data_IF_704072741565
#
_entry.id   IF_704072741565
#
_cell.length_a   1.000
_cell.length_b   1.000
_cell.length_c   1.000
_cell.angle_alpha   90.00
_cell.angle_beta   90.00
_cell.angle_gamma   90.00
#
_symmetry.space_group_name_H-M   'P 1'
#
loop_
_entity.id
_entity.type
_entity.pdbx_description
1 polymer ?
#
# COMPACT_ATOMS: atom_id res chain seq x y z
N UNK A 1 0.69 -26.28 4.74
CA UNK A 1 -0.90 -25.15 4.96
C UNK A 1 -1.57 -25.36 4.02
N UNK A 2 -2.78 -25.62 4.26
CA UNK A 2 -3.87 -25.36 3.14
C UNK A 2 -3.87 -23.76 2.85
N UNK A 3 -4.50 -23.61 1.39
CA UNK A 3 -4.76 -22.23 1.19
C UNK A 3 -5.43 -21.73 2.27
N UNK A 4 -6.57 -22.14 2.70
CA UNK A 4 -7.65 -21.42 4.12
C UNK A 4 -6.71 -21.32 5.17
N UNK A 5 -5.84 -22.10 5.47
CA UNK A 5 -5.10 -21.39 6.27
C UNK A 5 -4.27 -20.58 6.35
N UNK A 6 -3.26 -20.37 5.16
CA UNK A 6 -2.96 -19.30 4.58
C UNK A 6 -3.49 -18.02 4.70
N UNK A 7 -4.30 -17.70 4.54
CA UNK A 7 -5.49 -16.91 4.45
C UNK A 7 -5.95 -16.85 5.66
N UNK A 8 -6.31 -17.66 6.74
CA UNK A 8 -6.60 -16.96 7.98
C UNK A 8 -5.15 -16.84 8.66
N UNK A 9 -3.91 -17.10 8.46
CA UNK A 9 -3.19 -16.19 8.62
C UNK A 9 -2.70 -14.90 8.42
N UNK A 10 -2.70 -14.76 7.13
CA UNK A 10 -2.68 -13.19 6.76
C UNK A 10 -4.00 -12.36 7.19
N UNK A 11 -5.13 -12.70 7.62
CA UNK A 11 -6.42 -11.86 8.27
C UNK A 11 -5.81 -11.71 9.91
N UNK A 12 -4.73 -12.77 10.35
CA UNK A 12 -4.66 -12.48 11.28
C UNK A 12 -3.62 -11.15 11.67
N UNK A 13 -2.74 -11.32 10.88
CA UNK A 13 -1.75 -10.46 10.25
C UNK A 13 -2.36 -9.37 10.10
N UNK A 14 -3.29 -8.89 9.50
CA UNK A 14 -3.84 -7.62 9.21
C UNK A 14 -4.31 -6.98 10.29
N UNK A 15 -5.64 -7.94 10.71
CA UNK A 15 -5.31 -7.51 12.35
C UNK A 15 -4.54 -6.72 13.19
N UNK A 16 -3.03 -7.49 13.24
CA UNK A 16 -1.94 -6.97 14.12
C UNK A 16 -1.83 -5.32 13.37
N UNK A 17 -1.71 -5.43 12.40
CA UNK A 17 -1.35 -4.10 11.71
C UNK A 17 -1.81 -2.94 11.80
N UNK A 18 -3.45 -3.38 11.51
CA UNK A 18 -4.50 -2.47 11.82
C UNK A 18 -4.18 -1.77 13.73
N UNK A 19 -4.08 -2.73 14.35
CA UNK A 19 -4.12 -2.28 16.17
C UNK A 19 -2.11 -1.68 15.62
N UNK A 20 -1.48 -1.57 15.12
CA UNK A 20 -0.48 -0.83 15.38
C UNK A 20 -0.64 0.71 14.60
N UNK A 21 -1.24 0.75 13.37
CA UNK A 21 -1.56 1.93 12.81
C UNK A 21 -2.47 2.69 13.80
N UNK A 22 -3.17 2.22 15.10
CA UNK A 22 -4.39 2.99 15.54
C UNK A 22 -3.03 3.48 16.82
N UNK A 23 -2.14 2.12 16.95
CA UNK A 23 -1.31 2.81 18.05
C UNK A 23 -0.52 3.61 17.74
N UNK A 24 0.49 3.61 16.54
CA UNK A 24 1.46 4.72 15.89
C UNK A 24 0.53 6.18 16.15
N UNK A 25 -0.41 6.41 15.03
CA UNK A 25 -1.59 7.33 15.27
C UNK A 25 -1.57 8.15 16.49
N UNK A 26 -2.23 7.41 18.06
CA UNK A 26 -2.61 7.58 18.88
C UNK A 26 -1.05 8.28 19.78
N UNK A 27 0.31 7.42 19.50
CA UNK A 27 1.31 7.46 20.25
C UNK A 27 2.27 8.73 19.36
N UNK A 28 1.44 9.00 18.70
CA UNK A 28 2.38 10.39 18.21
C UNK A 28 2.67 12.01 18.34
N UNK A 29 1.32 11.82 19.39
CA UNK A 29 0.24 12.99 19.70
C UNK A 29 0.01 13.99 18.61
N UNK A 30 -0.13 13.66 17.53
CA UNK A 30 -0.46 14.82 15.76
C UNK A 30 -1.53 14.05 15.49
N UNK A 31 -1.85 14.80 14.61
CA UNK A 31 -2.45 14.59 13.27
C UNK A 31 -1.89 13.23 12.77
N UNK A 32 -2.69 12.45 11.91
CA UNK A 32 -2.10 11.27 11.13
C UNK A 32 -2.83 10.80 10.01
N UNK A 33 -2.27 10.34 8.76
CA UNK A 33 -3.39 9.95 7.75
C UNK A 33 -4.06 8.46 8.25
N UNK A 34 -4.56 8.24 9.25
CA UNK A 34 -5.34 7.23 9.15
C UNK A 34 -6.42 6.08 8.38
N UNK A 35 -6.88 7.08 7.90
CA UNK A 35 -7.83 6.21 6.90
C UNK A 35 -7.33 6.08 5.57
N UNK A 36 -6.05 6.47 4.90
CA UNK A 36 -5.18 5.97 3.66
C UNK A 36 -4.81 4.84 4.19
N UNK A 37 -3.97 4.37 5.45
CA UNK A 37 -3.21 3.71 5.75
C UNK A 37 -3.95 2.80 6.37
N UNK A 38 -5.31 2.62 6.42
CA UNK A 38 -5.87 1.36 7.00
C UNK A 38 -6.59 0.72 5.86
N UNK A 39 -6.80 1.56 4.77
CA UNK A 39 -7.15 0.95 3.43
C UNK A 39 -6.29 0.28 2.99
N UNK A 40 -5.43 0.16 2.90
CA UNK A 40 -4.25 -0.21 2.38
C UNK A 40 -3.29 -1.83 2.66
N UNK A 41 -4.01 -1.93 4.09
CA UNK A 41 -3.73 -2.70 4.66
C UNK A 41 -3.41 -4.58 4.82
N UNK A 42 -4.46 -4.98 3.54
CA UNK A 42 -4.59 -6.42 3.32
C UNK A 42 -3.73 -6.72 2.48
N UNK A 43 -3.84 -5.30 1.15
CA UNK A 43 -2.96 -5.55 -0.09
C UNK A 43 -1.22 -5.39 0.74
N UNK A 44 -0.81 -4.99 1.26
CA UNK A 44 0.76 -5.01 2.37
C UNK A 44 0.77 -6.24 2.98
N UNK A 45 -0.35 -6.53 3.81
CA UNK A 45 -0.23 -7.88 4.36
C UNK A 45 0.29 -8.98 3.49
N UNK A 46 -0.65 -9.32 2.46
CA UNK A 46 -0.52 -10.20 1.25
C UNK A 46 0.75 -10.11 0.72
N UNK A 47 1.24 -8.80 0.15
CA UNK A 47 2.72 -8.47 -0.34
C UNK A 47 3.75 -8.85 0.68
N UNK A 48 3.79 -8.19 2.15
CA UNK A 48 5.00 -8.71 2.80
C UNK A 48 4.53 -10.32 3.51
N UNK A 49 3.79 -10.71 3.42
CA UNK A 49 3.48 -11.77 4.25
C UNK A 49 3.82 -13.04 3.06
N UNK A 50 3.59 -13.11 1.79
CA UNK A 50 3.52 -13.75 1.29
C UNK A 50 4.04 -13.56 -0.33
N UNK A 51 4.11 -12.53 -1.33
CA UNK A 51 4.51 -12.29 -2.43
C UNK A 51 5.99 -11.89 -2.25
N UNK A 52 6.46 -11.00 -1.65
CA UNK A 52 7.50 -10.38 -1.88
C UNK A 52 8.87 -10.91 -0.96
N UNK A 53 9.48 -11.82 -1.88
CA UNK A 53 11.19 -11.96 -0.76
C UNK A 53 11.92 -10.82 -0.26
N UNK A 54 11.53 -9.52 0.33
CA UNK A 54 12.45 -8.25 0.47
C UNK A 54 12.20 -8.80 1.95
N UNK A 55 11.67 -9.74 2.69
CA UNK A 55 11.50 -10.02 4.30
C UNK A 55 12.96 -10.91 4.52
N UNK A 56 13.61 -11.67 3.13
CA UNK A 56 14.45 -12.30 3.53
C UNK A 56 16.04 -11.39 3.01
N UNK A 57 16.03 -10.94 4.27
CA UNK A 57 17.52 -9.74 4.37
C UNK A 57 18.81 -10.85 3.96
N UNK A 58 19.17 -11.96 4.01
CA UNK A 58 20.23 -12.32 3.38
C UNK A 58 20.61 -12.69 1.92
N UNK A 59 19.18 -12.17 0.95
CA UNK A 59 19.48 -12.08 -0.09
C UNK A 59 19.94 -10.59 -0.67
N UNK A 60 20.73 -10.58 -1.86
CA UNK A 60 21.64 -9.75 -2.31
C UNK A 60 20.49 -8.44 -2.77
N UNK A 61 20.88 -7.03 -2.33
CA UNK A 61 20.21 -5.81 -2.81
C UNK A 61 19.42 -6.09 -4.24
N UNK A 62 20.21 -6.56 -5.30
CA UNK A 62 19.46 -6.59 -6.81
C UNK A 62 18.39 -7.84 -6.95
N UNK A 63 18.64 -8.73 -5.93
CA UNK A 63 17.73 -9.70 -5.70
C UNK A 63 16.20 -9.70 -5.01
N UNK A 64 16.41 -8.69 -4.09
CA UNK A 64 15.15 -8.35 -3.41
C UNK A 64 13.68 -7.75 -4.21
N UNK A 65 12.75 -8.41 -4.19
CA UNK A 65 11.92 -7.36 -4.52
C UNK A 65 11.59 -6.25 -4.52
N UNK A 66 11.05 -5.03 -5.02
CA UNK A 66 11.06 -3.44 -4.86
C UNK A 66 9.47 -3.19 -4.37
N UNK A 67 9.38 -2.54 -3.14
CA UNK A 67 8.16 -1.91 -3.32
C UNK A 67 8.21 -0.50 -2.71
N UNK A 68 7.21 0.30 -3.61
CA UNK A 68 7.13 2.03 -3.48
C UNK A 68 5.45 2.28 -2.80
N UNK A 69 5.48 2.85 -2.06
CA UNK A 69 4.25 3.71 -1.52
C UNK A 69 4.36 4.92 -2.03
N UNK A 70 3.31 4.82 -3.47
CA UNK A 70 3.00 5.93 -4.15
C UNK A 70 2.58 7.41 -3.38
N UNK A 71 1.39 6.78 -2.63
CA UNK A 71 0.90 7.74 -2.05
C UNK A 71 1.59 8.02 -0.65
N UNK A 72 2.42 8.11 -0.52
CA UNK A 72 3.19 8.35 1.16
C UNK A 72 2.12 9.10 1.98
N UNK A 73 1.24 9.39 1.87
CA UNK A 73 0.31 9.43 3.12
C UNK A 73 0.04 8.16 3.81
N UNK A 74 0.07 7.03 3.19
CA UNK A 74 -0.58 5.60 3.21
C UNK A 74 0.76 5.35 4.56
N UNK A 75 1.68 5.81 4.93
CA UNK A 75 2.75 5.22 6.17
C UNK A 75 2.52 4.55 6.70
N UNK A 76 1.64 4.74 7.54
CA UNK A 76 0.70 3.91 9.11
C UNK A 76 0.91 2.45 8.66
N UNK A 77 -0.02 2.09 7.78
CA UNK A 77 -0.23 0.80 6.98
C UNK A 77 1.21 0.39 6.89
N UNK A 78 2.33 0.99 5.58
CA UNK A 78 3.03 1.19 5.07
C UNK A 78 4.15 -0.05 6.71
N UNK A 79 4.64 1.17 7.18
CA UNK A 79 5.21 0.90 8.52
C UNK A 79 4.90 -0.02 9.54
N UNK A 80 3.95 -0.33 9.56
CA UNK A 80 3.14 -1.59 10.35
C UNK A 80 3.04 -2.78 9.98
N UNK A 81 3.05 -2.96 8.35
CA UNK A 81 3.25 -3.79 7.73
C UNK A 81 5.12 -4.26 7.66
N UNK A 82 5.70 -3.03 7.56
CA UNK A 82 7.37 -3.71 7.95
C UNK A 82 7.85 -3.91 9.29
N UNK A 83 7.27 -3.71 9.97
CA UNK A 83 7.08 -4.07 11.45
C UNK A 83 6.58 -5.11 12.37
N UNK A 84 5.46 -5.52 11.33
CA UNK A 84 5.19 -6.95 11.38
C UNK A 84 5.61 -7.84 10.96
N UNK A 85 6.62 -8.01 9.42
CA UNK A 85 7.19 -8.99 9.13
C UNK A 85 8.70 -9.16 9.36
N UNK A 86 9.04 -8.03 10.34
CA UNK A 86 11.00 -8.15 10.69
C UNK A 86 10.99 -7.49 9.97
N UNK A 87 11.32 -6.37 9.46
CA UNK A 87 11.83 -5.41 8.46
C UNK A 87 13.02 -4.55 8.92
N UNK A 88 11.47 -4.02 9.93
CA UNK A 88 11.84 -2.86 10.99
C UNK A 88 11.79 -3.43 12.68
N UNK A 89 12.79 -2.63 13.10
CA UNK A 89 11.96 -3.14 14.57
C UNK A 89 11.03 -2.77 15.24
N UNK A 90 9.90 -3.23 15.70
CA UNK A 90 8.61 -2.83 16.08
C UNK A 90 8.92 -1.16 17.70
N UNK A 91 9.54 -1.65 18.31
CA UNK A 91 9.38 -0.39 19.28
C UNK A 91 10.29 0.28 18.73
N UNK A 92 11.45 0.30 17.92
CA UNK A 92 11.99 1.79 17.17
C UNK A 92 10.55 2.26 16.46
N UNK A 93 9.93 1.97 15.79
CA UNK A 93 9.05 2.52 15.08
C UNK A 93 7.64 2.57 16.04
N UNK A 94 7.30 2.41 17.07
CA UNK A 94 6.24 2.99 18.34
C UNK A 94 7.35 4.10 18.71
N UNK A 95 8.71 4.47 19.33
CA UNK A 95 9.14 5.14 19.94
C UNK A 95 9.61 5.84 19.17
N UNK A 96 9.55 6.16 17.56
CA UNK A 96 10.45 7.18 17.15
C UNK A 96 9.23 7.46 16.13
N UNK A 97 8.22 6.83 15.62
CA UNK A 97 7.11 7.82 14.56
C UNK A 97 6.54 8.61 15.03
N UNK A 98 7.18 9.75 13.82
CA UNK A 98 6.90 11.14 13.89
C UNK A 98 7.84 12.59 15.04
N UNK A 99 8.64 11.38 15.37
CA UNK A 99 9.32 12.78 16.23
C UNK A 99 10.58 12.91 15.73
N UNK A 100 10.97 14.16 16.25
CA UNK A 100 12.42 15.14 15.84
C UNK A 100 13.58 13.53 15.30
N UNK A 101 13.71 14.09 14.20
CA UNK A 101 15.03 12.83 13.64
C UNK A 101 14.71 11.31 13.29
N UNK A 102 13.62 11.53 13.77
CA UNK A 102 13.16 10.09 13.63
C UNK A 102 13.51 9.78 11.31
N UNK A 103 13.49 8.44 11.15
CA UNK A 103 13.21 8.04 10.12
C UNK A 103 12.00 7.43 9.35
N UNK A 104 11.05 7.63 10.44
CA UNK A 104 10.11 7.30 10.41
C UNK A 104 8.83 8.30 10.35
N UNK A 105 8.86 9.06 9.63
CA UNK A 105 7.91 10.06 9.64
C UNK A 105 6.64 9.77 8.87
N UNK A 106 5.74 11.45 8.53
CA UNK A 106 4.33 11.24 8.07
C UNK A 106 4.67 11.04 6.28
N UNK A 107 5.65 10.86 5.97
CA UNK A 107 5.84 10.19 4.44
C UNK A 107 7.36 9.91 4.46
N UNK A 108 7.26 8.91 3.45
CA UNK A 108 8.65 7.78 3.62
C UNK A 108 9.90 8.60 3.13
N UNK A 109 10.75 8.35 3.45
CA UNK A 109 12.04 8.73 2.98
C UNK A 109 12.96 7.75 2.48
N UNK A 110 13.82 8.08 1.91
CA UNK A 110 14.43 6.50 1.32
C UNK A 110 15.74 5.95 2.17
N UNK A 111 15.01 4.54 2.80
CA UNK A 111 16.04 4.20 3.64
C UNK A 111 16.31 2.90 3.33
N UNK A 112 17.08 1.89 2.38
CA UNK A 112 17.04 0.85 1.97
C UNK A 112 17.17 -0.37 2.60
N UNK A 113 17.71 0.36 4.06
CA UNK A 113 18.03 -0.19 4.70
C UNK A 113 16.50 -1.21 5.84
N UNK A 114 15.85 -0.14 5.98
CA UNK A 114 14.24 -0.48 6.05
C UNK A 114 13.36 -0.21 5.13
N UNK A 115 13.78 -0.79 3.83
CA UNK A 115 13.03 -1.64 2.92
C UNK A 115 12.70 -0.25 2.20
N UNK A 116 12.70 0.89 2.39
CA UNK A 116 12.26 2.19 2.21
C UNK A 116 12.90 2.54 0.76
N UNK A 117 12.31 2.32 -0.35
CA UNK A 117 13.10 2.21 -1.89
C UNK A 117 12.68 3.65 -2.31
N UNK A 118 12.51 4.85 -1.68
CA UNK A 118 11.85 6.20 -2.19
C UNK A 118 11.44 6.93 -1.30
N UNK A 119 11.73 8.36 -1.16
CA UNK A 119 11.34 9.02 -0.80
C UNK A 119 9.96 9.32 -1.73
N UNK A 120 8.57 9.81 -0.67
CA UNK A 120 7.24 9.84 -1.38
C UNK A 120 6.53 10.79 -0.61
N UNK A 121 5.08 11.17 -1.47
CA UNK A 121 4.42 11.86 -0.62
C UNK A 121 4.19 13.19 -1.90
N UNK A 122 4.37 13.88 -2.55
CA UNK A 122 4.33 14.46 -4.12
C UNK A 122 3.66 13.19 -4.88
N UNK A 123 2.46 13.25 -4.61
CA UNK A 123 1.66 12.51 -5.68
C UNK A 123 1.95 12.23 -7.19
N UNK A 124 1.63 11.04 -7.46
CA UNK A 124 2.11 10.68 -9.41
C UNK A 124 3.78 10.44 -9.15
N UNK A 125 4.20 10.72 -8.35
CA UNK A 125 5.94 10.41 -8.31
C UNK A 125 6.42 9.30 -8.25
N UNK A 126 5.78 8.89 -7.24
CA UNK A 126 6.21 7.02 -6.82
C UNK A 126 5.97 6.25 -7.75
N UNK A 127 5.05 5.70 -8.59
CA UNK A 127 4.88 5.47 -9.72
C UNK A 127 6.26 5.13 -10.82
N UNK A 128 6.19 6.36 -11.14
CA UNK A 128 7.50 7.06 -12.47
C UNK A 128 8.90 6.28 -11.70
N UNK A 129 9.41 6.14 -10.26
CA UNK A 129 10.06 5.74 -9.75
C UNK A 129 10.24 4.23 -9.73
N UNK A 130 8.82 3.61 -9.22
CA UNK A 130 8.93 2.22 -9.52
C UNK A 130 8.77 1.67 -11.33
N UNK A 131 8.06 2.31 -11.85
CA UNK A 131 8.33 2.19 -13.39
C UNK A 131 9.81 2.35 -13.46
N UNK A 132 10.81 3.37 -13.46
CA UNK A 132 12.63 3.08 -13.53
C UNK A 132 12.85 1.89 -12.85
N UNK A 133 12.79 1.15 -11.33
CA UNK A 133 12.84 0.03 -10.88
C UNK A 133 12.82 -0.75 -11.48
N UNK A 134 11.70 -1.05 -12.30
CA UNK A 134 11.49 -2.27 -12.97
C UNK A 134 12.06 -2.41 -14.64
N UNK A 135 12.38 -1.35 -14.64
CA UNK A 135 13.17 -1.27 -16.71
C UNK A 135 14.45 -1.32 -16.25
N UNK A 136 15.14 -0.93 -14.90
CA UNK A 136 16.71 -1.21 -14.51
C UNK A 136 16.79 -2.79 -14.50
N UNK A 137 15.74 -3.47 -13.93
CA UNK A 137 15.71 -4.73 -13.27
C UNK A 137 16.03 -5.72 -15.22
N UNK A 138 14.85 -5.72 -15.63
CA UNK A 138 14.65 -5.79 -16.93
C UNK A 138 15.69 -5.85 -17.78
N UNK A 139 16.45 -4.48 -17.76
CA UNK A 139 17.52 -3.94 -18.84
C UNK A 139 18.88 -4.96 -17.88
N UNK A 140 18.71 -5.22 -16.76
CA UNK A 140 20.47 -5.53 -16.32
C UNK A 140 20.46 -7.09 -16.16
N UNK A 141 18.83 -8.00 -16.52
CA UNK A 141 18.41 -9.18 -15.95
C UNK A 141 18.74 -9.62 -14.32
N UNK A 142 18.21 -8.48 -13.80
CA UNK A 142 17.86 -8.46 -12.23
C UNK A 142 16.87 -9.40 -12.30
N UNK A 143 16.34 -10.52 -11.38
CA UNK A 143 15.11 -11.27 -10.94
C UNK A 143 14.18 -10.44 -10.11
N UNK A 144 14.66 -9.20 -9.85
CA UNK A 144 13.45 -9.00 -8.93
C UNK A 144 12.28 -8.13 -9.44
N UNK A 145 11.14 -8.34 -9.06
CA UNK A 145 9.48 -7.73 -9.14
C UNK A 145 9.68 -6.96 -8.52
N UNK A 146 8.31 -5.60 -9.18
CA UNK A 146 8.58 -4.54 -8.88
C UNK A 146 7.07 -4.56 -8.26
N UNK A 147 6.62 -3.54 -7.07
CA UNK A 147 5.13 -3.61 -7.07
C UNK A 147 5.34 -1.76 -6.32
N UNK A 148 4.36 -0.96 -7.10
CA UNK A 148 3.95 0.06 -6.37
C UNK A 148 2.48 0.08 -6.14
N UNK A 149 1.94 0.75 -4.72
CA UNK A 149 1.22 1.31 -4.80
C UNK A 149 0.62 2.48 -5.06
N UNK A 150 -0.47 3.07 -5.56
CA UNK A 150 -1.07 4.32 -5.33
C UNK A 150 -2.57 4.43 -5.25
N UNK A 151 -3.12 5.53 -5.24
CA UNK A 151 -4.04 5.79 -4.73
C UNK A 151 -5.40 6.64 -5.37
N UNK A 152 -6.58 6.36 -5.29
CA UNK A 152 -7.40 6.46 -6.25
C UNK A 152 -7.28 8.41 -6.73
N UNK A 153 -7.16 9.04 -5.62
CA UNK A 153 -6.80 10.48 -5.70
C UNK A 153 -5.82 10.95 -5.97
N UNK A 154 -4.58 10.30 -6.38
CA UNK A 154 -3.08 10.26 -6.49
C UNK A 154 -3.37 10.08 -8.34
N UNK A 155 -4.36 8.88 -8.84
CA UNK A 155 -4.60 8.93 -10.11
C UNK A 155 -4.89 9.86 -10.97
N UNK A 156 -5.71 10.84 -9.97
CA UNK A 156 -6.03 11.94 -10.71
C UNK A 156 -4.79 12.93 -11.75
N UNK A 157 -3.64 13.07 -10.94
CA UNK A 157 -2.23 12.71 -11.88
C UNK A 157 -1.90 12.92 -13.01
N UNK A 158 -1.14 13.72 -14.30
CA UNK A 158 -0.88 13.05 -15.28
C UNK A 158 0.16 12.34 -15.21
N UNK A 159 0.70 12.98 -13.86
CA UNK A 159 2.33 11.53 -14.28
C UNK A 159 2.05 10.25 -14.13
N UNK A 160 0.79 9.98 -13.36
CA UNK A 160 0.55 8.65 -13.08
C UNK A 160 0.56 7.42 -14.23
N UNK A 161 -0.56 8.49 -15.43
CA UNK A 161 -0.55 7.62 -16.73
C UNK A 161 0.21 7.85 -17.73
N UNK A 162 1.31 8.53 -17.82
CA UNK A 162 2.51 8.59 -17.99
C UNK A 162 3.24 7.79 -17.89
N UNK A 163 3.65 6.93 -16.22
CA UNK A 163 4.55 6.14 -15.78
C UNK A 163 3.32 5.22 -16.69
N UNK A 164 1.95 4.54 -16.31
CA UNK A 164 1.45 3.56 -16.90
C UNK A 164 1.89 3.32 -18.57
N UNK A 165 1.67 4.43 -19.27
CA UNK A 165 1.88 4.45 -20.79
C UNK A 165 3.72 3.78 -20.96
N UNK A 166 4.47 4.42 -20.24
CA UNK A 166 5.90 3.88 -19.85
C UNK A 166 5.97 2.30 -19.87
N UNK A 167 5.29 2.20 -18.95
CA UNK A 167 5.11 0.57 -18.35
C UNK A 167 5.23 -0.27 -19.07
N UNK A 168 4.06 0.21 -20.16
CA UNK A 168 3.41 -0.76 -21.23
C UNK A 168 4.31 -0.71 -22.28
N UNK A 169 4.82 0.71 -22.80
CA UNK A 169 6.22 0.72 -23.91
C UNK A 169 7.05 -0.32 -24.00
N UNK A 170 7.80 -0.39 -22.55
CA UNK A 170 8.93 -1.47 -22.25
C UNK A 170 8.12 -2.34 -21.95
N UNK A 171 6.87 -2.69 -21.78
CA UNK A 171 6.74 -4.14 -21.95
C UNK A 171 6.80 -5.02 -20.12
N UNK A 172 6.81 -4.12 -19.46
CA UNK A 172 7.18 -4.45 -17.93
C UNK A 172 6.53 -5.52 -17.41
N UNK A 173 6.76 -6.85 -17.93
CA UNK A 173 6.21 -8.02 -17.04
C UNK A 173 6.59 -8.35 -15.55
N UNK A 174 7.62 -7.28 -14.89
CA UNK A 174 7.86 -7.56 -13.74
C UNK A 174 7.44 -6.07 -12.89
N UNK A 175 6.35 -5.65 -13.10
CA UNK A 175 5.93 -4.38 -12.61
C UNK A 175 4.97 -4.71 -11.95
N UNK A 176 4.14 -4.71 -11.38
CA UNK A 176 2.76 -4.82 -10.53
C UNK A 176 2.77 -3.52 -9.51
N UNK A 177 0.87 -3.06 -10.42
CA UNK A 177 0.52 -1.69 -9.18
C UNK A 177 -0.65 -2.11 -8.67
N UNK A 178 -0.79 -2.13 -7.61
CA UNK A 178 -2.07 -2.14 -6.49
C UNK A 178 -2.55 -0.92 -6.68
N UNK A 179 -3.69 -0.03 -7.10
CA UNK A 179 -4.57 0.92 -7.05
C UNK A 179 -5.60 1.07 -5.95
N UNK A 180 -5.00 1.45 -5.02
CA UNK A 180 -6.58 1.22 -4.12
C UNK A 180 -7.66 2.46 -3.76
N UNK A 181 -8.45 1.85 -4.30
CA UNK A 181 -9.63 2.95 -4.91
C UNK A 181 -10.67 2.58 -4.15
N UNK A 182 -10.32 3.51 -3.00
CA UNK A 182 -11.24 3.47 -1.77
C UNK A 182 -12.57 4.74 -2.14
N UNK A 183 -12.90 5.38 -3.50
CA UNK A 183 -13.63 6.10 -3.76
C UNK A 183 -13.53 7.57 -3.20
N UNK A 184 -12.51 8.19 -2.21
CA UNK A 184 -12.41 9.16 -1.54
C UNK A 184 -11.25 9.55 -1.78
N UNK A 185 -11.25 11.08 -1.59
CA UNK A 185 -10.12 11.55 -1.62
C UNK A 185 -9.85 12.92 -0.47
N UNK A 186 -8.65 13.87 -0.20
CA UNK A 186 -8.86 14.50 0.77
C UNK A 186 -10.00 15.26 0.64
N UNK A 187 -10.40 16.02 -0.51
CA UNK A 187 -11.90 16.90 -0.33
C UNK A 187 -13.08 16.57 -0.07
N UNK A 188 -13.47 15.05 -0.31
CA UNK A 188 -14.94 14.41 0.00
C UNK A 188 -14.41 13.20 -1.31
N UNK A 189 -15.89 12.48 -1.32
CA UNK A 189 -15.85 11.50 -2.04
C UNK A 189 -15.45 11.66 -3.36
N UNK A 190 -15.04 10.59 -4.28
CA UNK A 190 -14.14 10.74 -5.27
C UNK A 190 -15.29 11.23 -6.64
N UNK A 191 -16.94 10.63 -6.57
CA UNK A 191 -17.76 11.20 -8.01
C UNK A 191 -18.14 12.71 -7.39
N UNK A 192 -17.83 13.68 -6.14
CA UNK A 192 -18.09 15.21 -6.07
C UNK A 192 -16.86 15.66 -6.72
N UNK A 193 -15.86 15.17 -6.15
CA UNK A 193 -14.11 15.92 -6.31
C UNK A 193 -13.52 15.42 -8.11
N UNK A 194 -13.90 14.50 -8.15
CA UNK A 194 -13.25 14.13 -10.21
C UNK A 194 -13.94 12.92 -10.02
N UNK A 195 -14.95 12.66 -10.60
CA UNK A 195 -15.81 11.29 -10.89
C UNK A 195 -15.19 10.54 -12.22
N UNK A 196 -14.01 10.03 -12.14
CA UNK A 196 -13.04 8.96 -12.55
C UNK A 196 -12.87 7.48 -12.13
N UNK A 197 -12.90 7.32 -10.87
CA UNK A 197 -13.06 6.15 -10.13
C UNK A 197 -13.29 4.81 -10.56
N UNK A 198 -14.50 4.76 -10.86
CA UNK A 198 -15.32 3.82 -11.90
C UNK A 198 -14.51 3.43 -13.50
N UNK A 199 -13.82 4.60 -13.65
CA UNK A 199 -13.20 4.13 -14.90
C UNK A 199 -11.78 3.48 -15.23
N UNK A 200 -10.97 4.18 -14.05
CA UNK A 200 -9.56 3.36 -13.75
C UNK A 200 -9.31 2.08 -14.71
N UNK A 201 -10.11 0.62 -14.02
CA UNK A 201 -10.17 -0.29 -14.81
C UNK A 201 -10.34 -0.48 -16.39
N UNK A 202 -10.92 0.50 -16.79
CA UNK A 202 -11.37 0.37 -18.19
C UNK A 202 -10.36 1.22 -18.90
N UNK A 203 -9.30 2.23 -18.17
CA UNK A 203 -7.95 2.56 -18.78
C UNK A 203 -7.09 2.52 -18.61
N UNK A 204 -6.64 1.53 -17.85
CA UNK A 204 -5.57 0.60 -17.75
C UNK A 204 -5.63 -0.39 -18.77
N UNK A 205 -6.88 -1.48 -19.06
CA UNK A 205 -7.09 -2.48 -19.72
C UNK A 205 -7.02 -1.50 -21.35
N UNK A 206 -7.59 -0.29 -21.84
CA UNK A 206 -7.32 0.29 -22.82
C UNK A 206 -5.57 1.09 -22.86
N UNK A 207 -4.87 1.06 -22.28
CA UNK A 207 -3.10 1.31 -22.28
C UNK A 207 -2.46 -0.37 -22.37
N UNK A 208 -3.29 -0.58 -22.16
CA UNK A 208 -2.15 -2.68 -22.40
C UNK A 208 -2.02 -3.01 -21.28
N UNK A 209 -2.34 -2.50 -20.01
CA UNK A 209 -2.18 -3.40 -19.03
C UNK A 209 -2.95 -5.04 -18.67
N UNK A 210 -2.29 -6.05 -18.18
CA UNK A 210 -3.04 -7.10 -17.46
C UNK A 210 -3.91 -6.68 -16.24
N UNK A 211 -5.19 -6.30 -15.97
CA UNK A 211 -6.04 -5.82 -15.36
C UNK A 211 -6.92 -6.60 -14.24
N UNK A 212 -6.71 -6.76 -12.70
CA UNK A 212 -7.67 -7.81 -12.14
C UNK A 212 -8.48 -6.54 -10.92
N UNK A 213 -9.55 -6.61 -11.68
CA UNK A 213 -10.64 -5.86 -10.26
C UNK A 213 -11.09 -7.05 -9.16
N UNK A 214 -10.76 -6.45 -7.70
CA UNK A 214 -11.56 -6.78 -6.86
C UNK A 214 -11.75 -6.50 -5.62
N UNK A 215 -12.65 -6.95 -4.71
CA UNK A 215 -12.67 -6.47 -3.23
C UNK A 215 -11.29 -6.36 -2.89
N UNK A 216 -10.92 -4.93 -2.29
CA UNK A 216 -9.55 -5.04 -2.01
C UNK A 216 -9.15 -4.95 -0.73
N UNK A 217 -10.42 -5.21 -0.14
CA UNK A 217 -10.79 -6.20 1.45
C UNK A 217 -10.84 -7.61 1.40
N UNK A 218 -10.97 -8.38 0.76
CA UNK A 218 -11.63 -9.60 1.01
C UNK A 218 -9.93 -10.23 0.49
N UNK A 219 -9.84 -10.60 1.90
CA UNK A 219 -8.35 -11.07 1.73
C UNK A 219 -7.63 -12.39 0.55
N UNK A 220 -8.90 -13.35 0.54
CA UNK A 220 -8.82 -14.08 -0.40
C UNK A 220 -8.60 -13.89 -1.89
N UNK A 221 -9.51 -12.64 -2.09
CA UNK A 221 -9.46 -11.90 -3.25
C UNK A 221 -8.27 -11.31 -3.75
N UNK A 222 -7.28 -11.05 -3.03
CA UNK A 222 -6.43 -10.00 -2.46
C UNK A 222 -5.37 -10.80 -2.98
N UNK A 223 -5.15 -11.73 -2.35
CA UNK A 223 -4.41 -13.13 -2.23
C UNK A 223 -4.03 -13.72 -3.70
N UNK A 224 -5.23 -14.04 -4.16
CA UNK A 224 -5.27 -14.65 -5.89
C UNK A 224 -5.10 -13.93 -6.69
N UNK A 225 -5.62 -12.55 -6.88
CA UNK A 225 -4.62 -11.19 -7.52
C UNK A 225 -3.34 -10.90 -7.57
N UNK A 226 -2.88 -10.91 -6.74
CA UNK A 226 -1.32 -10.74 -6.67
C UNK A 226 -0.80 -11.81 -6.59
N UNK A 227 -1.28 -13.47 -6.72
CA UNK A 227 -0.33 -14.48 -7.38
C UNK A 227 -0.85 -15.42 -8.87
N UNK A 228 -1.60 -14.12 -9.50
CA UNK A 228 -1.99 -14.57 -10.99
C UNK A 228 -0.68 -14.05 -11.83
N UNK A 229 -0.56 -15.14 -12.45
CA UNK A 229 0.66 -14.87 -13.71
C UNK A 229 1.05 -13.85 -14.43
N UNK A 230 2.12 -12.83 -14.17
CA UNK A 230 1.95 -11.52 -15.77
C UNK A 230 1.59 -12.83 -16.42
N UNK A 231 0.78 -12.47 -17.86
CA UNK A 231 0.96 -12.15 -18.55
C UNK A 231 2.43 -11.54 -19.42
N UNK A 232 3.15 -12.46 -20.42
CA UNK A 232 4.37 -11.89 -20.92
C UNK A 232 4.31 -10.76 -22.06
N UNK A 233 4.82 -10.01 -21.68
CA UNK A 233 5.12 -8.55 -22.02
C UNK A 233 4.23 -7.37 -21.65
N UNK A 234 3.77 -7.67 -20.43
CA UNK A 234 2.36 -6.67 -19.98
C UNK A 234 2.53 -6.64 -18.71
N UNK A 235 2.62 -4.98 -17.86
CA UNK A 235 2.70 -4.92 -16.91
C UNK A 235 1.26 -5.39 -16.44
N UNK A 236 1.13 -5.43 -14.83
CA UNK A 236 -0.07 -5.82 -14.35
C UNK A 236 -0.81 -4.68 -13.41
N UNK A 237 -2.02 -4.59 -13.26
CA UNK A 237 -2.86 -3.45 -12.43
C UNK A 237 -3.74 -4.59 -11.41
N UNK A 238 -3.38 -4.50 -10.39
CA UNK A 238 -4.61 -4.91 -9.27
C UNK A 238 -5.55 -3.58 -8.96
N UNK A 239 -6.67 -3.73 -9.45
CA UNK A 239 -7.32 -2.40 -9.04
C UNK A 239 -8.37 -2.95 -7.77
N UNK A 240 -7.86 -2.71 -6.60
CA UNK A 240 -9.04 -2.91 -5.23
C UNK A 240 -9.57 -1.71 -4.96
N UNK A 241 -11.15 -2.05 -4.92
CA UNK A 241 -12.27 -1.17 -4.33
C UNK A 241 -11.95 -1.69 -2.67
N UNK A 242 -11.72 -0.98 -1.98
CA UNK A 242 -11.51 -0.69 -0.68
C UNK A 242 -12.42 0.16 0.25
N UNK A 243 -12.14 0.13 1.34
CA UNK A 243 -13.03 1.11 2.43
C UNK A 243 -12.15 1.59 3.07
N UNK A 244 -12.00 3.01 2.95
CA UNK A 244 -11.16 4.18 3.49
C UNK A 244 -11.36 3.83 4.89
N UNK A 245 -10.74 3.95 5.90
CA UNK A 245 -10.44 3.59 7.40
C UNK A 245 -11.09 1.96 7.78
N UNK A 246 -10.93 1.26 6.97
CA UNK A 246 -11.06 0.10 7.54
C UNK A 246 -10.73 -0.85 8.62
N UNK A 247 -11.79 -1.60 8.91
CA UNK A 247 -11.96 -1.90 10.31
C UNK A 247 -11.83 -1.15 11.51
N UNK A 248 -12.43 -0.14 11.49
CA UNK A 248 -12.72 1.29 12.94
C UNK A 248 -13.89 1.69 12.37
N UNK A 249 -15.37 1.48 12.31
CA UNK A 249 -16.34 1.72 11.92
C UNK A 249 -17.02 2.94 11.69
N UNK A 250 -15.98 4.19 12.60
CA UNK A 250 -16.50 5.43 12.73
C UNK A 250 -15.40 5.93 11.92
N UNK A 251 -14.20 5.49 11.76
CA UNK A 251 -13.31 5.91 10.24
C UNK A 251 -13.67 5.58 8.84
N UNK A 252 -14.60 4.10 8.76
CA UNK A 252 -15.07 3.57 7.49
C UNK A 252 -15.94 4.61 6.60
N UNK A 253 -15.35 5.28 5.44
CA UNK A 253 -15.85 6.02 4.59
C UNK A 253 -16.48 7.17 5.31
N UNK A 254 -15.88 8.00 6.14
CA UNK A 254 -15.44 9.09 7.20
C UNK A 254 -13.96 9.92 6.60
N UNK A 255 -14.41 10.88 5.92
CA UNK A 255 -13.51 12.02 5.66
C UNK A 255 -12.94 12.70 6.57
N UNK A 256 -13.06 13.11 7.75
CA UNK A 256 -12.65 13.78 8.52
C UNK A 256 -11.49 12.67 9.36
N UNK A 257 -11.62 11.47 8.55
CA UNK A 257 -10.41 10.55 9.11
C UNK A 257 -9.21 10.76 8.04
N UNK A 258 -9.72 11.25 7.01
CA UNK A 258 -8.27 11.35 5.85
C UNK A 258 -6.79 11.96 6.85
N UNK A 259 -6.95 12.92 7.79
CA UNK A 259 -6.04 13.26 8.32
C UNK A 259 -6.23 14.04 10.07
N UNK A 260 -6.41 13.69 10.87
CA UNK A 260 -6.73 13.93 11.83
C UNK A 260 -6.10 13.34 13.42
N UNK A 261 -6.33 13.90 14.48
CA UNK A 261 -5.83 13.56 15.80
C UNK A 261 -6.52 12.45 16.16
N UNK A 262 -6.23 11.20 16.96
CA UNK A 262 -6.80 10.44 17.66
C UNK A 262 -6.64 11.00 19.48
N UNK A 263 -8.03 10.60 19.26
CA UNK A 263 -8.27 10.90 21.13
C UNK A 263 -8.29 9.76 21.95
N UNK A 264 -8.20 9.73 23.26
CA UNK A 264 -8.00 8.76 23.84
C UNK A 264 -9.28 7.56 23.56
N UNK A 265 -10.27 8.44 23.86
CA UNK A 265 -11.28 7.70 23.91
C UNK A 265 -12.27 6.71 22.38
N UNK A 266 -11.44 7.69 21.97
CA UNK A 266 -11.51 6.96 19.86
C UNK A 266 -10.44 6.02 20.15
N UNK A 267 -9.45 5.94 20.72
CA UNK A 267 -8.43 5.28 20.54
C UNK A 267 -8.85 4.04 21.10
N UNK A 268 -9.42 4.12 22.44
CA UNK A 268 -9.60 2.44 23.66
C UNK A 268 -10.97 2.25 22.74
N UNK A 269 -12.00 3.04 21.74
CA UNK A 269 -13.04 2.40 20.85
C UNK A 269 -12.43 1.48 19.53
N UNK A 270 -11.64 2.33 18.69
CA UNK A 270 -10.87 1.58 17.68
C UNK A 270 -10.16 0.43 18.41
N UNK A 271 -9.44 0.02 19.27
CA UNK A 271 -8.57 -1.23 20.03
C UNK A 271 -9.69 -2.25 20.24
N UNK A 272 -11.14 -2.07 20.61
CA UNK A 272 -11.87 -2.86 21.12
C UNK A 272 -12.67 -3.31 20.16
N UNK A 273 -12.81 -2.53 18.56
CA UNK A 273 -13.76 -2.94 17.56
C UNK A 273 -12.70 -3.76 16.99
N UNK A 274 -10.95 -3.58 16.98
CA UNK A 274 -10.16 -4.35 16.35
C UNK A 274 -9.83 -5.96 16.92
N UNK A 275 -10.13 -5.82 18.24
CA UNK A 275 -9.98 -6.63 19.14
C UNK A 275 -11.24 -7.60 19.12
N UNK A 276 -12.01 -7.47 18.34
CA UNK A 276 -13.45 -7.91 18.67
C UNK A 276 -14.10 -8.71 16.90
N UNK A 277 -13.17 -8.24 15.82
CA UNK A 277 -12.78 -7.93 14.73
C UNK A 277 -12.59 -9.43 13.77
N UNK A 278 -12.64 -10.92 14.70
CA UNK A 278 -11.82 -12.04 14.39
C UNK A 278 -12.82 -13.25 15.34
#
# INVERSE_FOLDING_TARGET
MTDNDKIKSLQQHAKQIRERCVTMAFNCNGSAHLGGGLSLVDAMTVLYGDVMNTCDRTLPYEQMDKFILSKGHGVLGFYAALAEFGIVNEQLLMDTFMQNGSDFIAHPVMKPEYGLESSSGSLGQGISMAVGLALAAKKKGYPYQTFVLCGNGESNEGSVWEACMSAVNYGLDNFTMFLDNNHMQSDGHSPEVMNISDKYTGMLKALGFQVIEIDGNDMQQVYEAFHTPHETGKPKAIVGNTIKGKGVSFMENNNEWHHNRLTKDRYEEAMKELEEAL
#
